data_IF_574716916738
#
_entry.id   IF_574716916738
#
_cell.length_a   1.000
_cell.length_b   1.000
_cell.length_c   1.000
_cell.angle_alpha   90.00
_cell.angle_beta   90.00
_cell.angle_gamma   90.00
#
_symmetry.space_group_name_H-M   'P 1'
#
loop_
_entity.id
_entity.type
_entity.pdbx_description
1 polymer ?
#
# COMPACT_ATOMS: atom_id res chain seq x y z
N UNK A 1 -4.17 7.72 -21.03
CA UNK A 1 -3.47 8.94 -21.69
C UNK A 1 -1.71 9.08 -21.31
N UNK A 2 -1.01 8.71 -23.00
CA UNK A 2 0.21 8.82 -22.92
C UNK A 2 1.41 10.06 -22.57
N UNK A 3 1.88 10.51 -21.45
CA UNK A 3 2.88 11.18 -21.81
C UNK A 3 4.10 10.97 -22.03
N UNK A 4 4.72 11.61 -22.83
CA UNK A 4 6.59 12.02 -23.22
C UNK A 4 7.13 13.42 -23.62
N UNK A 5 7.87 13.53 -22.86
CA UNK A 5 8.43 15.00 -23.66
C UNK A 5 9.33 14.83 -24.88
N UNK A 6 8.37 15.56 -25.98
CA UNK A 6 9.28 15.82 -27.27
C UNK A 6 10.66 15.91 -27.47
N UNK A 7 11.69 16.56 -26.62
CA UNK A 7 12.64 16.81 -26.20
C UNK A 7 13.56 17.02 -24.98
N UNK A 8 14.60 17.99 -25.19
CA UNK A 8 15.07 17.67 -23.61
C UNK A 8 14.45 18.53 -22.31
N UNK A 9 13.39 19.32 -22.16
CA UNK A 9 12.75 19.51 -21.82
C UNK A 9 11.66 19.15 -20.99
N UNK A 10 11.17 19.76 -19.43
CA UNK A 10 10.39 19.03 -18.81
C UNK A 10 8.97 19.03 -19.23
N UNK A 11 7.91 18.56 -19.13
CA UNK A 11 6.46 18.46 -18.93
C UNK A 11 5.73 18.79 -17.69
N UNK A 12 5.05 19.94 -18.21
CA UNK A 12 3.93 20.24 -16.85
C UNK A 12 2.93 20.33 -17.33
N UNK A 13 1.78 20.09 -16.88
CA UNK A 13 0.07 19.70 -17.04
C UNK A 13 -0.04 20.08 -16.05
N UNK A 14 -0.92 21.46 -15.76
CA UNK A 14 -2.01 22.13 -14.60
C UNK A 14 -3.05 21.79 -15.14
N UNK A 15 -3.60 22.06 -13.81
CA UNK A 15 -5.31 22.11 -13.36
C UNK A 15 -5.13 24.23 -13.37
N UNK A 16 -5.71 24.72 -14.71
CA UNK A 16 -5.68 26.28 -14.19
C UNK A 16 -7.04 26.86 -13.72
N UNK A 17 -7.93 25.86 -13.41
CA UNK A 17 -8.92 25.88 -12.54
C UNK A 17 -9.16 24.30 -11.99
N UNK A 18 -9.82 24.68 -10.87
CA UNK A 18 -10.64 23.28 -10.27
C UNK A 18 -11.28 22.36 -10.98
N UNK A 19 -10.62 20.88 -11.15
CA UNK A 19 -11.13 19.83 -12.41
C UNK A 19 -11.44 18.64 -12.18
N UNK A 20 -12.00 18.05 -12.72
CA UNK A 20 -11.31 16.43 -12.41
C UNK A 20 -11.60 15.69 -13.97
N UNK A 21 -10.00 15.05 -13.62
CA UNK A 21 -9.63 14.30 -15.29
C UNK A 21 -9.95 13.08 -15.01
N UNK A 22 -10.67 13.24 -15.87
CA UNK A 22 -11.17 10.64 -15.82
C UNK A 22 -10.09 10.76 -16.85
N UNK A 23 -9.86 9.75 -17.11
CA UNK A 23 -8.54 9.12 -17.93
C UNK A 23 -9.01 7.26 -17.27
N UNK A 24 -8.52 6.77 -18.81
CA UNK A 24 -8.51 5.27 -18.55
C UNK A 24 -7.24 4.62 -18.29
N UNK A 25 -6.51 5.05 -17.96
CA UNK A 25 -4.88 5.25 -16.88
C UNK A 25 -3.58 6.25 -17.44
N UNK A 26 -2.79 6.12 -16.85
CA UNK A 26 -1.53 7.76 -16.88
C UNK A 26 -0.47 6.53 -17.00
N UNK A 27 0.60 6.79 -18.22
CA UNK A 27 1.82 6.65 -18.43
C UNK A 27 2.21 7.29 -19.22
N UNK A 28 3.70 6.88 -18.65
CA UNK A 28 4.99 7.44 -19.01
C UNK A 28 6.10 7.14 -19.84
N UNK A 29 7.02 7.63 -20.72
CA UNK A 29 8.23 7.04 -21.27
C UNK A 29 9.41 6.54 -20.18
N UNK A 30 10.05 5.00 -19.99
CA UNK A 30 10.88 5.20 -18.84
C UNK A 30 12.11 5.86 -19.11
N UNK A 31 11.95 7.05 -19.63
CA UNK A 31 13.72 7.51 -19.70
C UNK A 31 13.54 8.87 -18.51
N UNK A 32 13.10 8.68 -17.54
CA UNK A 32 12.89 9.50 -16.28
C UNK A 32 13.10 11.07 -16.49
N UNK A 33 12.31 11.06 -17.64
CA UNK A 33 12.07 12.81 -17.64
C UNK A 33 11.18 13.67 -16.91
N UNK A 34 11.52 14.83 -16.44
CA UNK A 34 10.54 15.77 -15.91
C UNK A 34 9.07 15.71 -15.91
N UNK A 35 8.43 14.69 -15.68
CA UNK A 35 6.87 14.79 -15.76
C UNK A 35 5.89 15.38 -14.83
N UNK A 36 5.81 16.56 -14.54
CA UNK A 36 4.88 17.15 -13.32
C UNK A 36 3.40 17.25 -13.50
N UNK A 37 2.57 16.85 -13.01
CA UNK A 37 0.91 17.23 -12.69
C UNK A 37 0.54 17.92 -11.80
N UNK A 38 0.13 19.23 -11.95
CA UNK A 38 -0.55 19.46 -10.47
C UNK A 38 -1.41 20.45 -11.04
N UNK A 39 -1.96 21.60 -9.89
CA UNK A 39 -2.93 22.32 -9.69
C UNK A 39 -1.66 23.53 -10.39
N UNK A 40 -2.42 24.91 -10.69
CA UNK A 40 -1.85 26.00 -11.47
C UNK A 40 -1.30 26.73 -9.42
N UNK A 41 0.08 27.15 -9.79
CA UNK A 41 0.56 27.78 -8.72
C UNK A 41 -0.17 28.74 -8.08
N UNK A 42 -0.08 28.35 -6.02
CA UNK A 42 -0.46 29.12 -5.11
C UNK A 42 -2.11 29.05 -5.69
N UNK A 43 -2.71 28.31 -6.55
CA UNK A 43 -4.64 28.35 -6.33
C UNK A 43 -4.95 27.39 -5.32
N UNK A 44 -6.08 27.16 -4.90
CA UNK A 44 -6.68 26.62 -4.26
C UNK A 44 -7.86 25.91 -4.39
N UNK A 45 -7.21 25.29 -5.45
CA UNK A 45 -8.24 24.60 -5.93
C UNK A 45 -7.91 22.86 -5.78
N UNK A 46 -9.64 22.46 -5.42
CA UNK A 46 -9.73 20.75 -4.92
C UNK A 46 -9.99 20.33 -6.53
N UNK A 47 -8.70 20.03 -7.12
CA UNK A 47 -8.93 18.86 -8.12
C UNK A 47 -8.92 17.44 -7.96
N UNK A 48 -8.97 16.66 -9.05
CA UNK A 48 -8.88 14.98 -8.74
C UNK A 48 -8.54 14.12 -10.16
N UNK A 49 -8.29 13.39 -10.18
CA UNK A 49 -7.55 12.14 -11.01
C UNK A 49 -8.05 10.86 -11.34
N UNK A 50 -8.89 10.58 -11.44
CA UNK A 50 -9.90 9.33 -11.37
C UNK A 50 -9.40 8.58 -12.84
N UNK A 51 -8.98 7.39 -12.33
CA UNK A 51 -8.22 6.41 -13.13
C UNK A 51 -9.55 5.52 -13.08
N UNK A 52 -9.72 4.82 -14.57
CA UNK A 52 -10.78 4.32 -15.00
C UNK A 52 -10.52 2.56 -16.17
N UNK A 53 -8.88 2.66 -15.50
CA UNK A 53 -8.43 1.71 -16.12
C UNK A 53 -8.82 0.32 -16.82
N UNK A 54 -8.76 -0.41 -17.66
CA UNK A 54 -10.15 -1.03 -18.20
C UNK A 54 -9.02 -2.74 -17.62
N UNK A 55 -9.99 -3.73 -17.26
CA UNK A 55 -9.41 -4.82 -16.78
C UNK A 55 -8.25 -5.30 -17.80
N UNK A 56 -7.45 -6.00 -17.38
CA UNK A 56 -6.35 -6.59 -17.40
C UNK A 56 -5.57 -5.05 -18.26
N UNK A 57 -5.80 -4.17 -17.99
CA UNK A 57 -4.56 -2.83 -18.32
C UNK A 57 -3.70 -2.72 -16.78
N UNK A 58 -2.28 -2.48 -17.73
CA UNK A 58 -1.27 -2.12 -16.56
C UNK A 58 -0.68 -0.82 -16.97
N UNK A 59 -0.88 0.42 -16.19
CA UNK A 59 -0.66 1.55 -16.65
C UNK A 59 0.54 1.80 -15.70
N UNK A 60 1.44 2.44 -16.52
CA UNK A 60 2.58 3.12 -15.46
C UNK A 60 3.03 4.62 -15.38
N UNK A 61 2.70 5.03 -14.76
CA UNK A 61 3.36 6.91 -14.55
C UNK A 61 4.41 6.83 -13.63
N UNK A 62 5.60 7.35 -14.31
CA UNK A 62 6.55 7.54 -13.54
C UNK A 62 6.42 9.26 -13.90
N UNK A 63 7.00 10.09 -12.61
CA UNK A 63 6.85 11.58 -12.81
C UNK A 63 6.18 11.58 -11.19
N UNK A 64 5.71 13.30 -11.11
CA UNK A 64 5.14 13.65 -9.95
C UNK A 64 3.82 14.35 -10.13
N UNK A 65 3.11 13.73 -9.26
CA UNK A 65 1.59 14.33 -9.15
C UNK A 65 1.37 14.96 -8.13
N UNK A 66 1.25 16.54 -8.10
CA UNK A 66 1.27 17.09 -6.59
C UNK A 66 0.78 17.79 -6.27
N UNK A 67 -0.01 18.41 -5.14
CA UNK A 67 -0.77 19.73 -5.25
C UNK A 67 -0.79 20.85 -6.01
N UNK A 68 0.58 21.54 -5.85
CA UNK A 68 0.51 22.79 -6.70
C UNK A 68 2.45 22.97 -6.73
N UNK A 69 2.61 21.75 -7.89
CA UNK A 69 3.94 22.07 -8.23
C UNK A 69 5.03 21.17 -7.45
N UNK A 70 6.56 21.41 -7.44
CA UNK A 70 6.91 20.35 -7.11
C UNK A 70 8.29 20.90 -6.46
N UNK A 71 8.87 22.57 -6.12
CA UNK A 71 8.98 23.28 -5.67
C UNK A 71 8.88 24.52 -4.96
N UNK A 72 7.79 23.67 -3.88
CA UNK A 72 7.08 24.74 -3.30
C UNK A 72 7.31 24.45 -1.86
N UNK A 73 7.64 25.32 -1.02
CA UNK A 73 7.65 25.39 0.57
C UNK A 73 5.83 24.90 1.08
N UNK A 74 6.10 24.09 2.11
CA UNK A 74 4.75 24.02 2.17
C UNK A 74 3.53 24.89 2.94
N UNK A 75 3.64 25.22 3.40
CA UNK A 75 3.52 27.07 3.84
C UNK A 75 1.82 27.45 3.02
N UNK A 76 3.08 27.01 1.27
CA UNK A 76 2.28 28.35 0.25
C UNK A 76 1.53 27.29 -0.42
N UNK A 77 1.33 26.19 -0.33
CA UNK A 77 0.32 25.08 -0.90
C UNK A 77 -0.86 25.38 -0.26
N UNK A 78 -2.06 25.56 -0.87
CA UNK A 78 -3.05 25.97 -0.93
C UNK A 78 -4.53 25.12 -1.85
N UNK A 79 -4.06 24.41 -2.69
CA UNK A 79 -5.23 22.89 -3.54
C UNK A 79 -4.56 21.87 -2.62
N UNK A 80 -5.11 20.75 -3.15
CA UNK A 80 -5.02 19.79 -3.31
C UNK A 80 -4.93 18.80 -5.10
N UNK A 81 -4.60 18.04 -4.90
CA UNK A 81 -4.81 16.78 -6.03
C UNK A 81 -5.34 15.54 -5.61
N UNK A 82 -6.31 15.31 -5.44
CA UNK A 82 -6.56 13.74 -5.13
C UNK A 82 -6.89 12.52 -6.55
N UNK A 83 -6.74 11.58 -6.01
CA UNK A 83 -6.60 10.76 -6.71
C UNK A 83 -7.72 9.51 -6.47
N UNK A 84 -8.10 8.89 -7.26
CA UNK A 84 -8.82 7.81 -7.47
C UNK A 84 -8.82 6.69 -8.29
N UNK A 85 -8.60 5.54 -7.89
CA UNK A 85 -8.46 4.66 -8.44
C UNK A 85 -10.19 3.90 -8.69
N UNK A 86 -10.64 4.10 -9.98
CA UNK A 86 -11.89 3.65 -9.93
C UNK A 86 -12.74 2.59 -11.59
N UNK A 87 -11.29 2.11 -11.94
CA UNK A 87 -11.48 0.96 -12.84
C UNK A 87 -10.94 -0.21 -12.50
N UNK A 88 -11.23 -1.84 -13.84
CA UNK A 88 -10.75 -2.33 -12.91
C UNK A 88 -9.41 -3.03 -13.35
N UNK A 89 -8.56 -2.12 -13.73
CA UNK A 89 -7.21 -2.72 -14.35
C UNK A 89 -6.19 -2.19 -13.14
N UNK A 90 -4.83 -1.86 -13.44
CA UNK A 90 -3.63 -1.10 -12.48
C UNK A 90 -3.24 -0.07 -12.78
N UNK A 91 -3.17 0.80 -11.86
CA UNK A 91 -2.64 2.19 -12.03
C UNK A 91 -1.02 2.09 -11.38
N UNK A 92 -0.05 2.28 -11.71
CA UNK A 92 1.20 2.28 -11.05
C UNK A 92 1.73 4.24 -10.93
N UNK A 93 2.03 4.44 -10.03
CA UNK A 93 2.12 5.58 -9.63
C UNK A 93 3.73 6.18 -9.11
N UNK A 94 5.04 6.15 -9.63
CA UNK A 94 6.08 6.01 -8.90
C UNK A 94 6.74 7.98 -9.17
N UNK A 95 7.00 8.39 -7.77
CA UNK A 95 7.45 9.77 -7.94
C UNK A 95 9.23 9.83 -8.28
N UNK A 96 9.37 10.30 -9.44
CA UNK A 96 10.56 10.61 -9.72
C UNK A 96 10.59 11.76 -10.71
N UNK A 97 11.66 12.29 -10.42
CA UNK A 97 12.37 13.55 -10.98
C UNK A 97 13.73 13.08 -11.64
N UNK A 98 14.47 13.63 -12.64
CA UNK A 98 15.39 13.41 -13.00
C UNK A 98 16.34 13.72 -12.15
N UNK A 99 17.90 13.39 -11.67
CA UNK A 99 19.00 13.93 -10.92
C UNK A 99 18.09 14.29 -9.72
N UNK A 100 16.98 13.91 -9.27
CA UNK A 100 16.45 14.51 -7.75
C UNK A 100 15.58 12.86 -6.94
N UNK A 101 16.34 13.35 -5.97
CA UNK A 101 15.99 12.47 -4.95
C UNK A 101 15.33 12.83 -3.90
N UNK A 102 15.18 14.53 -3.64
CA UNK A 102 13.95 14.82 -2.50
C UNK A 102 13.09 16.11 -3.11
N UNK A 103 12.20 15.89 -3.88
CA UNK A 103 11.21 16.50 -4.55
C UNK A 103 9.86 17.30 -3.41
N UNK A 104 9.92 18.65 -3.88
CA UNK A 104 9.23 19.52 -2.77
C UNK A 104 8.03 19.80 -3.19
N UNK A 105 7.08 18.72 -3.71
CA UNK A 105 5.80 18.49 -4.21
C UNK A 105 4.80 18.06 -3.21
N UNK A 106 3.81 18.96 -2.62
CA UNK A 106 3.03 18.99 -1.67
C UNK A 106 2.01 17.40 -2.23
N UNK A 107 1.92 16.67 -1.34
CA UNK A 107 0.78 15.51 -0.94
C UNK A 107 -0.33 15.90 -0.24
N UNK A 108 -1.24 16.58 -0.20
CA UNK A 108 -2.10 16.57 1.24
C UNK A 108 -3.46 16.06 1.15
N UNK A 109 -3.82 16.26 -0.45
CA UNK A 109 -4.84 15.12 -0.64
C UNK A 109 -5.41 14.09 -0.55
N UNK A 110 -6.10 13.21 -1.14
CA UNK A 110 -6.52 11.97 -0.78
C UNK A 110 -6.57 10.81 -1.85
N UNK A 111 -6.08 9.78 -1.65
CA UNK A 111 -6.12 8.93 -2.88
C UNK A 111 -6.86 7.86 -2.14
N UNK A 112 -8.24 7.53 -3.11
CA UNK A 112 -8.88 6.33 -2.57
C UNK A 112 -9.32 5.70 -3.61
N UNK A 113 -9.16 3.85 -3.04
CA UNK A 113 -9.05 3.09 -3.98
C UNK A 113 -10.32 1.95 -4.27
N UNK A 114 -11.38 2.33 -5.08
CA UNK A 114 -12.93 2.18 -5.42
C UNK A 114 -12.82 0.70 -5.72
N UNK A 115 -12.07 -0.01 -6.91
CA UNK A 115 -11.92 -0.93 -7.77
C UNK A 115 -10.49 -1.16 -7.94
N UNK A 116 -10.28 -2.28 -8.58
CA UNK A 116 -8.64 -2.42 -9.60
C UNK A 116 -7.97 -2.24 -8.48
N UNK A 117 -6.31 -1.64 -8.98
CA UNK A 117 -5.89 -1.63 -8.07
C UNK A 117 -4.44 -0.53 -8.91
N UNK A 118 -4.10 -0.21 -7.62
CA UNK A 118 -3.47 1.21 -7.47
C UNK A 118 -2.40 1.16 -6.84
N UNK A 119 -0.79 0.95 -7.44
CA UNK A 119 0.57 0.93 -6.60
C UNK A 119 1.37 2.38 -6.58
N UNK A 120 2.02 2.60 -5.72
CA UNK A 120 3.04 3.69 -5.23
C UNK A 120 3.87 3.70 -4.97
N UNK A 121 4.61 4.87 -5.36
CA UNK A 121 6.21 4.86 -4.45
C UNK A 121 6.13 6.50 -4.66
N UNK A 122 6.24 6.96 -3.56
CA UNK A 122 6.37 8.45 -3.08
C UNK A 122 7.69 8.80 -2.13
N UNK A 123 8.50 7.25 -2.32
CA UNK A 123 9.51 7.63 -1.11
C UNK A 123 10.80 9.42 -1.75
N UNK A 124 10.35 9.54 -2.97
CA UNK A 124 11.53 10.68 -3.08
C UNK A 124 10.47 12.01 -3.08
N UNK A 125 9.60 11.76 -2.26
CA UNK A 125 8.40 12.99 -2.07
C UNK A 125 9.36 13.42 -0.47
N UNK A 126 9.35 14.97 -0.32
CA UNK A 126 10.33 14.96 1.05
C UNK A 126 9.35 14.56 2.29
N UNK A 127 9.77 14.40 3.66
CA UNK A 127 9.02 13.34 4.40
C UNK A 127 7.78 14.92 4.98
N UNK A 128 8.32 16.11 5.17
CA UNK A 128 7.43 16.57 5.29
C UNK A 128 6.34 16.99 4.24
N UNK A 129 6.46 16.73 3.22
CA UNK A 129 5.18 16.73 2.44
C UNK A 129 4.18 15.32 1.70
N UNK A 130 4.85 14.59 2.18
CA UNK A 130 3.68 13.13 2.36
C UNK A 130 2.06 13.22 3.31
N UNK A 131 1.63 14.75 2.98
CA UNK A 131 0.79 14.96 3.81
C UNK A 131 -1.03 14.00 3.74
N UNK A 132 -0.86 13.34 2.50
CA UNK A 132 -2.04 12.61 1.83
C UNK A 132 -2.51 11.67 2.64
N UNK A 133 -3.83 10.94 2.51
CA UNK A 133 -4.50 10.21 3.48
C UNK A 133 -4.99 8.74 2.06
N UNK A 134 -4.95 7.54 2.89
CA UNK A 134 -5.64 6.65 1.97
C UNK A 134 -7.26 6.13 2.16
N UNK A 135 -7.97 6.00 1.29
CA UNK A 135 -9.24 5.65 1.81
C UNK A 135 -8.73 4.29 1.23
N UNK A 136 -9.59 3.14 1.74
CA UNK A 136 -9.54 1.67 0.67
C UNK A 136 -11.21 1.42 0.50
N UNK A 137 -11.75 1.51 -0.52
CA UNK A 137 -13.36 1.07 -0.10
C UNK A 137 -13.69 0.01 -0.94
N UNK A 138 -12.90 -0.93 -1.91
CA UNK A 138 -13.02 -2.10 -2.66
C UNK A 138 -11.72 -2.78 -2.83
N UNK A 139 -11.03 -1.90 -3.85
CA UNK A 139 -9.64 -2.43 -4.69
C UNK A 139 -8.46 -2.73 -3.69
N UNK A 140 -7.21 -2.41 -4.20
CA UNK A 140 -6.08 -3.11 -3.56
C UNK A 140 -5.24 -2.34 -4.22
N UNK A 141 -4.70 -1.89 -2.71
CA UNK A 141 -3.16 -0.99 -2.94
C UNK A 141 -2.36 -1.53 -2.36
N UNK A 142 -0.71 -1.30 -3.28
CA UNK A 142 0.23 -1.58 -2.77
C UNK A 142 1.58 -0.50 -3.08
N UNK A 143 2.58 -1.06 -2.30
CA UNK A 143 3.92 0.08 -3.12
C UNK A 143 4.44 -0.72 -3.20
N UNK A 144 5.59 0.01 -4.93
CA UNK A 144 6.45 -0.70 -5.51
C UNK A 144 7.20 0.35 -6.09
N UNK A 145 8.41 -0.08 -6.86
CA UNK A 145 9.11 0.86 -7.54
C UNK A 145 9.03 0.65 -8.81
N UNK A 146 9.63 1.76 -9.43
CA UNK A 146 9.72 1.58 -11.06
C UNK A 146 10.48 0.99 -11.19
N UNK A 147 11.56 0.30 -10.90
CA UNK A 147 12.33 -0.33 -11.04
C UNK A 147 12.37 -1.49 -9.99
N UNK A 148 11.96 -2.94 -10.42
CA UNK A 148 11.30 -3.85 -9.81
C UNK A 148 12.42 -4.45 -8.90
N UNK A 149 13.82 -4.36 -9.55
CA UNK A 149 14.91 -5.01 -8.04
C UNK A 149 14.81 -4.10 -6.80
N UNK A 150 14.18 -2.62 -7.11
CA UNK A 150 14.33 -2.12 -5.68
C UNK A 150 12.95 -1.63 -4.50
N UNK A 151 13.17 -2.05 -3.55
CA UNK A 151 12.08 -1.70 -2.91
C UNK A 151 12.04 -0.36 -2.58
N UNK A 152 10.42 -0.41 -2.81
CA UNK A 152 9.37 0.44 -2.93
C UNK A 152 8.84 1.19 -1.86
N UNK A 153 8.41 2.31 -1.45
CA UNK A 153 7.54 2.68 -0.23
C UNK A 153 6.63 3.83 -0.13
N UNK A 154 5.32 3.28 -0.15
CA UNK A 154 4.05 4.00 -0.33
C UNK A 154 4.18 4.83 1.19
N UNK A 155 4.36 6.07 1.51
CA UNK A 155 3.77 6.99 2.70
C UNK A 155 2.62 7.95 2.11
N UNK A 156 2.03 7.63 3.84
CA UNK A 156 0.61 8.59 4.15
C UNK A 156 0.63 9.09 5.22
N UNK A 157 -0.30 10.31 5.24
CA UNK A 157 -0.80 10.70 7.43
C UNK A 157 -0.88 9.94 7.65
N UNK A 158 -2.46 9.22 6.99
CA UNK A 158 -3.25 8.50 7.62
C UNK A 158 -3.71 7.55 6.75
N UNK A 159 -4.61 6.59 7.19
CA UNK A 159 -5.53 5.57 6.45
C UNK A 159 -6.49 5.22 6.84
N UNK A 160 -7.96 4.86 6.03
CA UNK A 160 -8.96 4.35 6.70
C UNK A 160 -9.44 3.16 5.29
N UNK A 161 -9.29 2.17 6.07
CA UNK A 161 -10.12 0.74 5.60
C UNK A 161 -11.54 0.84 5.63
N UNK A 162 -11.76 0.53 4.67
CA UNK A 162 -13.83 0.71 4.39
C UNK A 162 -14.16 -0.71 3.90
N UNK A 163 -13.13 -1.40 2.76
CA UNK A 163 -13.13 -2.31 1.85
C UNK A 163 -12.30 -2.55 1.24
N UNK A 164 -11.47 -4.01 0.36
CA UNK A 164 -10.37 -4.31 -0.41
C UNK A 164 -9.37 -4.36 0.56
N UNK A 165 -8.39 -4.41 -0.30
CA UNK A 165 -7.18 -4.97 0.58
C UNK A 165 -5.76 -4.50 -0.02
N UNK A 166 -4.85 -5.47 0.18
CA UNK A 166 -3.50 -4.31 0.15
C UNK A 166 -2.85 -5.81 -0.98
N UNK A 167 -1.94 -5.14 -1.92
CA UNK A 167 -1.01 -5.95 -2.68
C UNK A 167 0.26 -6.00 -2.38
N UNK A 168 1.17 -6.98 -2.65
CA UNK A 168 2.31 -6.95 -2.68
C UNK A 168 3.08 -8.07 -3.43
N UNK A 169 3.48 -7.35 -4.60
CA UNK A 169 3.74 -8.09 -5.83
C UNK A 169 4.84 -8.88 -5.94
N UNK A 170 5.93 -8.35 -5.03
CA UNK A 170 7.37 -8.32 -4.96
C UNK A 170 8.05 -9.49 -3.66
N UNK A 171 7.40 -10.29 -3.87
CA UNK A 171 8.11 -10.77 -2.51
C UNK A 171 9.11 -12.29 -3.12
N UNK A 172 8.83 -12.44 -4.10
CA UNK A 172 9.87 -13.51 -4.42
C UNK A 172 10.95 -12.78 -5.70
N UNK A 173 10.65 -11.16 -6.21
CA UNK A 173 11.47 -10.71 -7.04
C UNK A 173 12.54 -9.86 -5.65
N UNK A 174 12.29 -9.77 -4.36
CA UNK A 174 12.87 -8.91 -3.42
C UNK A 174 13.32 -10.15 -2.63
N UNK A 175 13.35 -11.09 -2.98
CA UNK A 175 13.79 -12.51 -1.44
C UNK A 175 13.71 -12.14 -0.36
N UNK A 176 12.37 -11.94 -0.31
CA UNK A 176 11.73 -11.12 0.98
C UNK A 176 11.84 -12.23 1.97
N UNK A 177 11.27 -13.25 2.11
CA UNK A 177 11.86 -14.10 3.11
C UNK A 177 13.03 -14.74 3.15
N UNK A 178 14.36 -14.41 2.79
CA UNK A 178 15.77 -14.44 2.70
C UNK A 178 16.20 -13.10 3.52
N UNK A 179 15.95 -12.22 2.81
CA UNK A 179 16.36 -10.70 3.31
C UNK A 179 15.57 -9.91 4.17
N UNK A 180 14.29 -10.87 4.93
CA UNK A 180 13.21 -9.73 5.74
C UNK A 180 13.22 -8.24 4.97
N UNK A 181 12.53 -7.98 3.65
CA UNK A 181 12.64 -7.22 3.08
C UNK A 181 11.68 -6.96 1.94
N UNK A 182 10.75 -6.10 2.05
CA UNK A 182 9.61 -5.82 0.88
C UNK A 182 9.25 -4.39 0.86
N UNK A 183 8.42 -4.39 -0.22
CA UNK A 183 7.78 -3.05 -0.48
C UNK A 183 6.65 -2.60 0.96
N UNK A 184 6.73 -1.19 1.23
CA UNK A 184 6.33 -1.02 2.70
C UNK A 184 5.32 -0.12 2.58
N UNK A 185 4.36 -0.21 3.22
CA UNK A 185 3.40 1.00 3.42
C UNK A 185 3.42 1.49 4.84
N UNK A 186 3.60 2.81 4.44
CA UNK A 186 3.92 3.67 5.83
C UNK A 186 3.10 4.64 6.34
N UNK A 187 2.11 4.63 7.27
CA UNK A 187 1.45 5.53 7.77
C UNK A 187 1.91 6.34 8.90
N UNK A 188 2.28 8.05 8.63
CA UNK A 188 2.89 8.37 9.83
C UNK A 188 2.28 8.60 11.12
N UNK A 189 0.68 9.02 11.05
CA UNK A 189 -0.53 8.76 12.06
C UNK A 189 -1.15 7.39 11.89
N UNK A 190 -2.58 7.86 11.93
CA UNK A 190 -3.11 7.04 12.32
C UNK A 190 -3.62 5.85 11.13
N UNK A 191 -3.67 4.94 11.14
CA UNK A 191 -4.28 3.28 10.35
C UNK A 191 -5.49 2.87 11.05
N UNK A 192 -6.79 3.30 10.25
CA UNK A 192 -8.03 2.81 10.58
C UNK A 192 -8.77 2.06 10.25
N UNK A 193 -9.86 1.27 10.57
CA UNK A 193 -10.12 -0.18 10.06
C UNK A 193 -11.76 0.14 10.47
N UNK A 194 -12.56 0.23 9.72
CA UNK A 194 -13.94 0.70 10.11
C UNK A 194 -14.95 -0.81 10.37
N UNK A 195 -15.71 -0.46 11.28
CA UNK A 195 -15.96 -1.86 11.92
C UNK A 195 -16.84 -2.66 11.20
N UNK A 196 -17.63 -2.78 10.13
CA UNK A 196 -17.91 -3.45 9.13
C UNK A 196 -17.15 -4.20 7.80
N UNK A 197 -16.02 -3.38 7.65
CA UNK A 197 -14.78 -4.25 6.67
C UNK A 197 -14.81 -5.85 6.43
N UNK A 198 -15.06 -6.14 7.75
CA UNK A 198 -14.89 -7.85 7.35
C UNK A 198 -12.99 -7.48 7.67
N UNK A 199 -12.73 -8.86 7.41
CA UNK A 199 -11.48 -9.31 6.92
C UNK A 199 -10.33 -8.39 6.21
N UNK A 200 -9.23 -8.32 5.99
CA UNK A 200 -8.68 -7.35 5.20
C UNK A 200 -7.41 -8.31 3.99
N UNK A 201 -7.68 -8.40 2.95
CA UNK A 201 -6.83 -9.84 1.92
C UNK A 201 -5.58 -9.06 2.02
N UNK A 202 -4.85 -9.88 2.07
CA UNK A 202 -3.16 -9.17 1.91
C UNK A 202 -2.61 -10.25 0.90
N UNK A 203 -2.26 -9.58 -0.56
CA UNK A 203 -2.54 -10.34 -1.54
C UNK A 203 -0.85 -10.66 -1.70
N UNK A 204 -0.13 -11.89 -2.20
CA UNK A 204 1.05 -11.92 -2.13
C UNK A 204 1.47 -12.71 -3.86
N UNK A 205 -0.19 -12.35 -4.66
CA UNK A 205 0.05 -12.92 -5.88
C UNK A 205 1.10 -11.72 -7.19
N UNK A 206 2.41 -12.53 -7.64
CA UNK A 206 3.41 -11.62 -8.25
C UNK A 206 2.29 -10.93 -9.09
N UNK A 207 3.20 -9.83 -9.97
CA UNK A 207 2.59 -9.17 -11.19
C UNK A 207 2.12 -9.77 -12.23
N UNK A 208 2.84 -10.83 -12.45
CA UNK A 208 2.04 -11.95 -13.56
C UNK A 208 1.09 -12.75 -13.36
N UNK A 209 0.31 -12.95 -12.19
CA UNK A 209 -0.70 -13.95 -11.35
C UNK A 209 -0.41 -14.51 -11.09
N UNK A 210 1.04 -14.71 -10.67
CA UNK A 210 1.21 -16.64 -9.92
C UNK A 210 1.53 -16.55 -8.36
N UNK A 211 1.11 -17.12 -7.94
CA UNK A 211 0.94 -17.24 -6.44
C UNK A 211 2.49 -17.43 -5.84
N UNK A 212 2.46 -16.88 -4.19
CA UNK A 212 3.71 -17.40 -3.47
C UNK A 212 3.88 -18.55 -3.53
N UNK A 213 4.44 -19.14 -3.83
CA UNK A 213 4.69 -21.10 -3.86
C UNK A 213 5.64 -21.31 -2.50
N UNK A 214 5.46 -21.56 -0.93
CA UNK A 214 6.23 -21.66 0.03
C UNK A 214 6.99 -23.21 -0.25
N UNK A 215 6.71 -24.00 -0.99
CA UNK A 215 7.48 -25.02 -1.28
C UNK A 215 8.95 -25.04 -1.69
N UNK A 216 9.08 -23.58 -2.64
CA UNK A 216 10.45 -23.16 -2.93
C UNK A 216 11.41 -22.54 -1.53
N UNK A 217 10.66 -22.59 -0.58
CA UNK A 217 11.38 -22.08 0.75
C UNK A 217 11.02 -22.69 2.01
N UNK A 218 11.00 -24.11 1.74
CA UNK A 218 11.13 -25.05 3.10
C UNK A 218 11.91 -24.81 4.03
N UNK A 219 13.56 -24.44 3.65
CA UNK A 219 14.38 -24.42 4.32
C UNK A 219 14.72 -22.91 5.21
N UNK A 220 13.62 -22.10 5.17
CA UNK A 220 13.61 -21.11 5.70
C UNK A 220 12.44 -20.32 6.49
N UNK A 221 10.83 -21.13 5.65
CA UNK A 221 9.87 -21.03 6.67
C UNK A 221 9.79 -21.68 8.07
N UNK A 222 8.55 -21.47 8.58
CA UNK A 222 8.66 -22.24 10.07
C UNK A 222 8.17 -23.79 9.92
N UNK A 223 8.14 -24.63 10.62
CA UNK A 223 7.17 -25.70 10.36
C UNK A 223 6.26 -25.81 10.80
N UNK A 224 6.22 -25.04 11.59
CA UNK A 224 4.58 -24.34 12.33
C UNK A 224 4.00 -22.90 12.92
N UNK A 225 3.14 -22.70 12.53
CA UNK A 225 2.75 -21.28 13.08
C UNK A 225 3.86 -20.64 14.58
N UNK A 226 3.45 -21.61 15.48
CA UNK A 226 4.39 -21.32 16.74
C UNK A 226 5.76 -21.34 16.68
N UNK A 227 6.70 -21.72 15.62
CA UNK A 227 7.92 -21.97 15.46
C UNK A 227 8.54 -20.42 14.35
N UNK A 228 7.13 -19.80 13.87
CA UNK A 228 7.91 -18.66 13.09
C UNK A 228 9.40 -17.73 13.35
N UNK A 229 10.16 -18.09 13.07
CA UNK A 229 11.60 -16.71 13.79
C UNK A 229 11.32 -15.86 12.77
N UNK A 230 10.91 -15.76 11.60
CA UNK A 230 11.55 -15.02 10.30
C UNK A 230 10.01 -14.55 9.43
N UNK A 231 9.79 -13.20 10.73
CA UNK A 231 8.49 -11.81 10.11
C UNK A 231 9.17 -11.04 9.70
N UNK A 232 8.73 -10.67 8.39
CA UNK A 232 8.79 -9.30 7.64
C UNK A 232 7.80 -8.27 7.95
N UNK A 233 8.23 -7.04 8.11
CA UNK A 233 7.31 -5.78 8.03
C UNK A 233 6.67 -5.55 6.67
N UNK A 234 5.64 -5.20 6.60
CA UNK A 234 4.63 -4.85 5.37
C UNK A 234 3.87 -3.41 5.58
N UNK A 235 3.11 -2.81 6.52
CA UNK A 235 2.69 -1.71 7.12
C UNK A 235 3.22 -1.55 8.15
N UNK A 236 3.18 0.16 8.42
CA UNK A 236 3.07 0.60 9.66
C UNK A 236 2.09 1.61 9.87
N UNK A 237 2.00 2.11 11.16
CA UNK A 237 1.69 3.17 11.48
C UNK A 237 1.57 3.86 12.50
N UNK A 238 1.57 4.97 13.00
CA UNK A 238 1.96 5.88 14.02
C UNK A 238 0.83 5.35 15.34
N UNK A 239 -0.46 4.92 14.75
CA UNK A 239 -1.33 4.41 15.32
C UNK A 239 -2.68 3.54 14.94
N UNK A 240 -2.99 2.81 15.54
CA UNK A 240 -3.99 2.06 15.33
C UNK A 240 -5.49 2.28 15.67
N UNK A 241 -6.71 2.01 15.12
CA UNK A 241 -7.93 1.97 15.33
C UNK A 241 -8.62 1.25 14.66
N UNK A 242 -9.46 0.47 15.15
CA UNK A 242 -10.32 -0.46 14.92
C UNK A 242 -10.13 -1.75 14.22
N UNK A 243 -8.82 -2.41 14.96
CA UNK A 243 -8.04 -3.68 14.81
C UNK A 243 -8.06 -4.16 16.22
N UNK A 244 -7.87 -5.50 16.07
CA UNK A 244 -7.82 -6.19 17.37
C UNK A 244 -6.48 -6.09 17.98
N UNK A 245 -6.48 -5.35 18.77
CA UNK A 245 -5.02 -5.37 19.93
C UNK A 245 -5.22 -6.16 21.25
N UNK A 246 -6.73 -6.80 21.40
CA UNK A 246 -7.06 -7.46 22.17
C UNK A 246 -6.37 -8.68 22.47
N UNK A 247 -6.14 -9.66 20.87
CA UNK A 247 -5.60 -10.99 20.93
C UNK A 247 -4.23 -10.85 21.39
N UNK A 248 -3.34 -11.10 22.56
CA UNK A 248 -2.37 -10.87 22.78
C UNK A 248 -1.61 -12.10 22.50
N UNK A 249 -0.21 -12.03 21.90
CA UNK A 249 0.85 -13.23 21.30
C UNK A 249 2.21 -13.06 22.73
N UNK A 250 1.90 -12.08 23.22
CA UNK A 250 3.48 -11.45 24.03
C UNK A 250 3.15 -10.05 24.63
N UNK A 251 4.21 -9.45 24.97
CA UNK A 251 4.57 -8.29 25.26
C UNK A 251 4.47 -7.21 24.03
N UNK A 252 3.47 -6.48 23.81
CA UNK A 252 3.60 -5.49 22.52
C UNK A 252 3.46 -6.47 21.44
N UNK A 253 2.83 -7.45 21.33
CA UNK A 253 2.43 -8.77 20.55
C UNK A 253 1.08 -9.06 20.12
N UNK A 254 0.18 -8.57 19.35
CA UNK A 254 -0.64 -8.79 19.37
C UNK A 254 -0.75 -9.59 17.91
N UNK A 255 -1.90 -10.81 17.93
CA UNK A 255 -2.43 -11.30 16.88
C UNK A 255 -3.38 -10.49 15.77
N UNK A 256 -2.87 -10.83 14.47
CA UNK A 256 -3.71 -9.77 13.86
C UNK A 256 -4.13 -10.90 12.43
N UNK A 257 -4.19 -12.19 13.10
CA UNK A 257 -5.16 -12.99 12.14
C UNK A 257 -6.54 -12.89 12.05
N UNK A 258 -6.94 -12.28 13.36
CA UNK A 258 -8.25 -11.74 13.65
C UNK A 258 -9.18 -10.71 12.31
N UNK A 259 -7.74 -10.16 11.51
CA UNK A 259 -8.52 -9.30 11.02
C UNK A 259 -7.95 -8.72 9.69
N UNK A 260 -6.42 -10.10 9.46
CA UNK A 260 -6.08 -10.30 7.75
C UNK A 260 -6.34 -11.56 7.49
N UNK A 261 -6.40 -11.50 6.07
CA UNK A 261 -6.05 -12.91 5.70
C UNK A 261 -4.95 -13.17 4.50
N UNK A 262 -4.72 -14.13 3.91
CA UNK A 262 -3.44 -14.00 3.02
C UNK A 262 -4.13 -14.29 2.02
N UNK A 263 -4.07 -13.85 0.27
CA UNK A 263 -4.31 -14.26 -0.82
C UNK A 263 -3.19 -14.34 -1.52
N UNK A 264 -3.55 -15.65 -2.47
CA UNK A 264 -1.94 -15.88 -3.36
C UNK A 264 -1.11 -16.63 -2.65
N UNK A 265 -1.33 -17.07 -1.95
CA UNK A 265 -0.24 -18.01 -1.42
C UNK A 265 -0.48 -20.05 -1.38
N UNK A 266 0.38 -20.50 -1.73
CA UNK A 266 0.38 -21.93 -2.04
C UNK A 266 1.78 -22.64 -1.18
N UNK A 267 1.50 -24.06 -1.00
CA UNK A 267 2.11 -24.72 -0.42
C UNK A 267 2.67 -24.72 1.41
N UNK A 268 1.95 -23.53 2.01
CA UNK A 268 2.37 -23.45 3.43
C UNK A 268 1.40 -22.28 3.51
N UNK A 269 0.82 -21.64 5.19
CA UNK A 269 0.07 -20.32 5.62
C UNK A 269 1.12 -19.21 5.66
N UNK A 270 0.44 -17.93 5.55
CA UNK A 270 1.07 -16.75 6.38
C UNK A 270 0.25 -16.46 7.72
N UNK A 271 1.09 -16.00 8.28
CA UNK A 271 0.66 -15.67 9.94
C UNK A 271 0.90 -14.64 9.82
N UNK A 272 0.02 -13.53 10.24
CA UNK A 272 -0.34 -12.17 10.77
C UNK A 272 0.20 -11.28 12.07
N UNK A 273 1.13 -10.56 12.46
CA UNK A 273 0.63 -10.00 14.12
C UNK A 273 1.27 -8.65 14.14
N UNK A 274 0.43 -7.59 14.69
CA UNK A 274 1.06 -6.48 15.48
C UNK A 274 2.02 -6.57 16.20
N UNK A 275 3.04 -5.56 16.05
CA UNK A 275 4.10 -5.77 16.87
C UNK A 275 4.01 -4.04 16.75
N UNK A 276 3.85 -3.80 18.85
CA UNK A 276 4.20 -1.95 19.33
C UNK A 276 4.97 -1.41 19.24
N UNK A 277 5.74 -0.89 19.21
CA UNK A 277 7.22 0.11 19.24
C UNK A 277 6.84 0.95 20.21
N UNK A 278 7.64 1.51 21.01
CA UNK A 278 7.14 2.53 22.56
C UNK A 278 7.25 3.98 21.28
N UNK A 279 7.91 3.74 20.17
CA UNK A 279 8.24 5.42 20.07
C UNK A 279 7.87 5.04 18.75
N UNK A 280 7.76 4.12 18.01
CA UNK A 280 7.21 3.88 16.18
C UNK A 280 6.00 3.35 16.20
N UNK A 281 5.25 3.56 16.91
CA UNK A 281 3.76 3.07 16.78
C UNK A 281 3.79 1.05 16.51
N UNK A 282 2.55 1.26 15.63
CA UNK A 282 2.69 -0.62 14.76
C UNK A 282 3.02 -0.96 14.00
N UNK A 283 3.63 -2.06 13.63
CA UNK A 283 4.26 -2.80 12.50
C UNK A 283 3.46 -3.82 12.53
N UNK A 284 2.88 -4.11 11.04
CA UNK A 284 2.10 -5.38 10.71
C UNK A 284 3.14 -6.20 10.18
N UNK A 285 3.53 -7.67 10.61
CA UNK A 285 3.99 -8.58 10.31
C UNK A 285 3.99 -9.80 9.68
N UNK A 286 3.98 -10.27 8.63
CA UNK A 286 3.75 -11.52 7.83
C UNK A 286 5.19 -12.40 8.49
N UNK A 287 4.39 -13.49 8.74
CA UNK A 287 5.42 -14.59 8.47
C UNK A 287 4.67 -15.87 8.18
N UNK A 288 5.74 -17.10 7.44
CA UNK A 288 4.74 -18.06 6.65
C UNK A 288 5.44 -19.32 7.43
N UNK A 289 4.90 -20.08 7.11
CA UNK A 289 5.15 -21.44 8.26
C UNK A 289 4.41 -22.93 6.94
N UNK A 290 5.23 -23.90 7.04
CA UNK A 290 4.37 -25.40 5.82
C UNK A 290 2.92 -25.33 6.79
N UNK A 291 2.64 -25.86 5.42
CA UNK A 291 0.69 -26.01 5.84
C UNK A 291 1.03 -26.97 6.82
N UNK A 292 -0.06 -26.44 8.28
CA UNK A 292 0.21 -27.94 9.36
C UNK A 292 -0.81 -28.63 9.30
N UNK A 293 -0.18 -29.69 10.11
CA UNK A 293 -0.63 -31.34 9.94
C UNK A 293 -2.23 -31.08 10.25
N UNK A 294 -3.16 -32.13 9.63
CA UNK A 294 -4.87 -32.07 10.08
C UNK A 294 -5.11 -31.50 11.21
N UNK A 295 -4.39 -31.69 12.44
CA UNK A 295 -4.84 -31.58 13.75
C UNK A 295 -4.65 -30.30 13.99
N UNK A 296 -3.36 -29.58 13.78
CA UNK A 296 -2.79 -28.37 13.93
C UNK A 296 -3.99 -27.33 13.06
N UNK A 297 -4.52 -27.90 11.80
CA UNK A 297 -5.29 -26.95 11.04
C UNK A 297 -6.74 -26.70 11.70
N UNK A 298 -7.30 -27.81 12.86
CA UNK A 298 -8.96 -27.38 13.38
C UNK A 298 -8.20 -26.72 14.29
N UNK A 299 -6.85 -26.84 14.99
CA UNK A 299 -6.23 -25.76 16.39
C UNK A 299 -6.63 -24.24 15.86
N UNK A 300 -6.13 -23.69 14.78
CA UNK A 300 -6.16 -22.21 14.02
C UNK A 300 -7.19 -22.14 13.47
N UNK A 301 -7.84 -22.51 13.40
CA UNK A 301 -9.43 -22.59 12.59
C UNK A 301 -10.68 -22.63 14.57
N UNK A 302 -9.46 -23.02 15.18
CA UNK A 302 -10.69 -23.32 16.52
C UNK A 302 -10.06 -22.11 17.12
N UNK A 303 -8.89 -21.55 17.32
CA UNK A 303 -8.78 -20.42 18.00
C UNK A 303 -9.73 -19.14 16.96
N UNK A 304 -9.73 -19.14 15.69
CA UNK A 304 -10.03 -18.07 14.94
C UNK A 304 -11.61 -18.31 15.51
N UNK A 305 -12.12 -19.22 15.55
CA UNK A 305 -13.55 -19.57 15.56
C UNK A 305 -14.18 -19.17 17.32
N UNK A 306 -13.37 -19.02 17.72
CA UNK A 306 -12.93 -18.59 19.78
C UNK A 306 -13.30 -17.11 19.55
N UNK A 307 -12.59 -16.29 19.10
CA UNK A 307 -12.00 -14.79 18.90
C UNK A 307 -13.58 -14.46 17.87
N UNK A 308 -14.31 -15.01 17.59
CA UNK A 308 -15.42 -14.68 16.69
C UNK A 308 -16.10 -14.20 17.84
N UNK A 309 -16.40 -15.82 18.31
CA UNK A 309 -17.94 -15.99 19.46
C UNK A 309 -17.73 -15.22 20.86
N UNK A 310 -15.97 -15.10 21.05
CA UNK A 310 -16.73 -13.31 21.82
C UNK A 310 -16.58 -12.39 21.53
N UNK A 311 -15.96 -11.79 20.35
CA UNK A 311 -16.66 -10.44 19.82
C UNK A 311 -18.42 -10.26 19.81
N UNK A 312 -18.89 -11.50 19.21
CA UNK A 312 -20.48 -11.37 19.30
C UNK A 312 -21.17 -11.29 20.66
N UNK A 313 -20.25 -11.91 22.13
CA UNK A 313 -20.85 -11.77 23.99
C UNK A 313 -20.60 -10.14 23.89
N UNK A 314 -19.96 -9.71 23.31
CA UNK A 314 -19.45 -7.67 24.21
C UNK A 314 -20.11 -6.80 23.13
N UNK A 315 -21.42 -7.79 22.25
CA UNK A 315 -21.91 -6.80 21.43
C UNK A 315 -23.43 -7.13 21.76
N UNK A 316 -23.39 -7.54 22.67
CA UNK A 316 -24.91 -7.31 23.24
C UNK A 316 -25.35 -6.98 24.78
#
# INVERSE_FOLDING_TARGET
MHMASNGSGYTFVSFAKECVLEVGGLSSLVDNKDVTIANDAGKAYNSSIIFKNAAGTDCQYIGVIADDGNNRNLEDVKGVVNITMDGDGTQRLYSSLKDNMEIKGSQLGTYTVKRGRLFMDNSRIASTHRLAALVMEGGEFGAAHYNSTSIGTAYFKSGEIRGGGFAFENFESHNALELLMTDKIVFSETLAKSADTGKIGINFTSKDGASLDLANYDYVIAEDAESIENWIEIITAGDLSGFDLESKLGENVYDANGDFYAIGVENGVAIFRWVESIDNGYSLQVGFAQVPEPAAVAALFGMLALGFAALRRRRR
#
